data_IF_760113935615
#
_entry.id   IF_760113935615
#
_cell.length_a   1.000
_cell.length_b   1.000
_cell.length_c   1.000
_cell.angle_alpha   90.00
_cell.angle_beta   90.00
_cell.angle_gamma   90.00
#
_symmetry.space_group_name_H-M   'P 1'
#
loop_
_entity.id
_entity.type
_entity.pdbx_description
1 polymer ?
#
# COMPACT_ATOMS: atom_id res chain seq x y z
N UNK A 1 20.31 18.43 11.99
CA UNK A 1 19.90 18.60 10.42
C UNK A 1 18.80 17.05 10.75
N UNK A 2 17.56 16.95 11.40
CA UNK A 2 16.70 15.68 11.53
C UNK A 2 16.70 14.99 10.48
N UNK A 3 17.08 13.39 10.35
CA UNK A 3 16.76 13.27 9.64
C UNK A 3 15.39 12.82 9.05
N UNK A 4 15.49 13.33 7.23
CA UNK A 4 14.43 12.89 6.90
C UNK A 4 14.08 11.98 6.19
N UNK A 5 13.31 11.17 7.56
CA UNK A 5 12.97 10.07 7.15
C UNK A 5 12.05 10.28 5.82
N UNK A 6 12.89 9.89 4.70
CA UNK A 6 12.51 9.53 3.13
C UNK A 6 11.18 8.14 3.42
N UNK A 7 9.48 8.44 3.17
CA UNK A 7 8.61 7.12 2.98
C UNK A 7 8.81 7.19 1.63
N UNK A 8 8.80 5.44 2.01
CA UNK A 8 9.00 5.03 0.82
C UNK A 8 7.64 3.76 0.60
N UNK A 9 7.66 3.40 -0.94
CA UNK A 9 6.43 2.22 -0.97
C UNK A 9 7.10 1.46 -0.26
N UNK A 10 6.11 0.82 1.05
CA UNK A 10 6.46 -0.06 1.60
C UNK A 10 6.65 -1.88 1.02
N UNK A 11 6.01 -1.72 -0.45
CA UNK A 11 6.37 -2.79 -1.21
C UNK A 11 7.84 -3.31 -1.36
N UNK A 12 7.87 -4.86 -1.36
CA UNK A 12 9.41 -4.83 -1.30
C UNK A 12 9.97 -4.99 -2.95
N UNK A 13 10.91 -4.63 -3.14
CA UNK A 13 11.29 -4.20 -4.80
C UNK A 13 10.39 -3.01 -5.01
N UNK A 14 10.17 -2.19 -4.46
CA UNK A 14 9.46 -0.89 -5.39
C UNK A 14 10.02 0.41 -4.74
N UNK A 15 10.83 0.47 -4.42
CA UNK A 15 11.82 1.53 -3.95
C UNK A 15 11.14 2.97 -4.28
N UNK A 16 9.66 3.29 -4.47
CA UNK A 16 9.18 4.28 -4.92
C UNK A 16 9.19 5.24 -3.56
N UNK A 17 9.45 6.40 -3.52
CA UNK A 17 9.47 7.61 -3.22
C UNK A 17 8.24 8.57 -3.60
N UNK A 18 7.45 8.41 -4.47
CA UNK A 18 6.40 9.29 -4.72
C UNK A 18 5.31 8.78 -4.46
N UNK A 19 4.01 9.88 -4.78
CA UNK A 19 2.55 9.05 -4.66
C UNK A 19 2.52 8.03 -3.78
N UNK A 20 2.17 8.26 -2.45
CA UNK A 20 1.62 7.66 -1.49
C UNK A 20 0.63 7.76 -0.98
N UNK A 21 -0.64 6.81 -0.88
CA UNK A 21 -1.83 5.83 -0.60
C UNK A 21 -2.01 5.26 0.88
N UNK A 22 -2.01 5.73 2.02
CA UNK A 22 -2.63 4.98 2.78
C UNK A 22 -3.50 3.81 2.73
N UNK A 23 -3.37 3.01 3.61
CA UNK A 23 -4.18 1.20 3.59
C UNK A 23 -5.43 2.24 3.54
N UNK A 24 -6.72 1.29 2.91
CA UNK A 24 -7.93 1.30 3.51
C UNK A 24 -8.12 1.02 4.87
N UNK A 25 -9.60 2.14 5.42
CA UNK A 25 -9.37 2.00 7.21
C UNK A 25 -10.61 0.79 7.48
N UNK A 26 -10.89 0.14 6.57
CA UNK A 26 -11.80 -1.21 6.15
C UNK A 26 -10.88 -2.58 6.79
N UNK A 27 -10.64 -2.90 7.66
CA UNK A 27 -9.62 -4.07 7.85
C UNK A 27 -9.66 -5.41 6.98
N UNK A 28 -11.21 -5.38 6.36
CA UNK A 28 -11.01 -6.71 5.20
C UNK A 28 -10.67 -6.17 3.96
N UNK A 29 -11.00 -5.22 3.50
CA UNK A 29 -9.81 -4.58 2.31
C UNK A 29 -8.38 -4.85 2.61
N UNK A 30 -7.88 -3.75 4.25
CA UNK A 30 -6.75 -4.12 4.37
C UNK A 30 -6.07 -5.58 4.41
N UNK A 31 -6.84 -6.68 4.74
CA UNK A 31 -6.03 -7.80 4.90
C UNK A 31 -6.15 -8.71 3.31
N UNK A 32 -6.88 -8.03 2.67
CA UNK A 32 -6.96 -8.54 1.23
C UNK A 32 -5.71 -8.34 0.03
N UNK A 33 -5.32 -6.79 0.92
CA UNK A 33 -4.75 -5.86 0.19
C UNK A 33 -3.06 -6.37 1.21
N UNK A 34 -2.75 -6.58 2.21
CA UNK A 34 -1.50 -7.27 2.23
C UNK A 34 -1.18 -8.33 1.88
N UNK A 35 -2.34 -9.88 1.90
CA UNK A 35 -2.36 -11.08 1.00
C UNK A 35 -1.91 -10.53 0.00
N UNK A 36 -2.02 -9.58 -0.83
CA UNK A 36 -2.05 -9.21 -2.17
C UNK A 36 -0.53 -8.92 -2.82
N UNK A 37 -0.18 -8.03 -1.70
CA UNK A 37 1.11 -7.42 -2.03
C UNK A 37 2.06 -7.87 -1.10
N UNK A 38 1.93 -8.52 0.16
CA UNK A 38 3.01 -9.34 0.51
C UNK A 38 3.21 -10.16 1.05
N UNK A 39 2.34 -10.88 0.30
CA UNK A 39 1.99 -12.05 1.08
C UNK A 39 1.65 -12.49 2.18
N UNK A 40 1.31 -11.37 3.16
CA UNK A 40 1.79 -12.01 4.46
C UNK A 40 0.90 -11.07 5.82
N UNK A 41 0.49 -11.46 6.69
CA UNK A 41 -0.50 -11.26 7.66
C UNK A 41 -0.76 -10.06 8.00
N UNK A 42 -2.19 -9.64 8.26
CA UNK A 42 -2.04 -7.71 8.73
C UNK A 42 -1.47 -7.46 10.01
N UNK A 43 -1.55 -8.41 10.73
CA UNK A 43 -0.92 -8.15 12.36
C UNK A 43 0.62 -7.81 12.40
N UNK A 44 1.08 -8.36 11.40
CA UNK A 44 3.02 -8.13 10.95
C UNK A 44 3.44 -7.30 10.26
N UNK A 45 2.06 -6.09 9.95
CA UNK A 45 1.83 -5.15 8.65
C UNK A 45 2.10 -4.04 9.55
N UNK A 46 3.18 -2.89 9.74
CA UNK A 46 2.60 -1.83 10.31
C UNK A 46 1.34 -0.87 9.84
N UNK A 47 1.08 -0.07 10.94
CA UNK A 47 -0.38 0.76 10.39
C UNK A 47 0.18 1.75 9.57
N UNK A 48 1.40 2.57 10.05
CA UNK A 48 1.85 3.57 8.98
C UNK A 48 2.32 3.04 7.91
N UNK A 49 2.02 1.87 7.35
CA UNK A 49 2.86 1.76 5.73
C UNK A 49 1.69 2.59 4.72
N UNK A 50 2.52 2.90 3.84
CA UNK A 50 2.04 3.41 2.88
C UNK A 50 2.60 2.49 1.42
N UNK A 51 1.38 2.86 0.16
CA UNK A 51 1.72 2.02 -0.93
C UNK A 51 1.86 2.83 -1.96
N UNK A 52 2.59 2.77 -2.82
CA UNK A 52 2.28 4.11 -4.24
C UNK A 52 1.85 3.74 -5.06
N UNK A 53 1.07 4.55 -6.02
CA UNK A 53 -0.39 4.57 -6.94
C UNK A 53 0.04 3.57 -8.12
N UNK A 54 1.02 2.48 -7.77
CA UNK A 54 1.55 1.17 -8.75
C UNK A 54 0.46 0.22 -8.75
N UNK A 55 0.66 0.09 -7.11
CA UNK A 55 -0.19 -0.98 -6.31
C UNK A 55 -1.16 -1.00 -6.31
N UNK A 56 -1.85 0.55 -6.40
CA UNK A 56 -3.45 0.77 -6.38
C UNK A 56 -3.54 0.63 -8.16
N UNK A 57 -3.39 -0.77 -8.76
CA UNK A 57 -4.63 -0.45 -9.81
C UNK A 57 -6.30 -0.65 -8.77
N UNK A 58 -6.27 0.99 -9.25
CA UNK A 58 -7.87 1.24 -9.57
C UNK A 58 -8.16 0.58 -10.36
N UNK A 59 -8.66 -1.11 -10.56
CA UNK A 59 -9.55 -1.57 -10.98
C UNK A 59 -10.87 -0.51 -10.62
N UNK A 60 -10.99 0.58 -11.21
CA UNK A 60 -12.62 0.85 -11.73
C UNK A 60 -13.03 -0.02 -13.13
N UNK A 61 -12.80 -1.63 -12.51
CA UNK A 61 -13.35 -2.71 -13.79
C UNK A 61 -15.04 -2.75 -12.92
N UNK A 62 -15.80 -1.58 -13.36
CA UNK A 62 -16.85 -1.93 -13.29
C UNK A 62 -17.53 -0.09 -14.19
N UNK A 63 -17.54 -0.10 -14.98
CA UNK A 63 -18.32 0.78 -15.90
C UNK A 63 -17.21 1.07 -17.85
N UNK A 64 -17.78 0.46 -18.66
CA UNK A 64 -18.58 0.80 -19.48
C UNK A 64 -18.50 -0.09 -20.83
N UNK A 65 -20.03 -1.14 -20.43
CA UNK A 65 -20.43 -1.21 -21.66
C UNK A 65 -19.71 -2.84 -22.09
#
# INVERSE_FOLDING_TARGET
>A
MAPKTTKCCAVPNCGKTQSFHRLPSDPNIMKEWMKFIFNEDPDRVSKNLVLCSLHFTWTSENSTK
#
